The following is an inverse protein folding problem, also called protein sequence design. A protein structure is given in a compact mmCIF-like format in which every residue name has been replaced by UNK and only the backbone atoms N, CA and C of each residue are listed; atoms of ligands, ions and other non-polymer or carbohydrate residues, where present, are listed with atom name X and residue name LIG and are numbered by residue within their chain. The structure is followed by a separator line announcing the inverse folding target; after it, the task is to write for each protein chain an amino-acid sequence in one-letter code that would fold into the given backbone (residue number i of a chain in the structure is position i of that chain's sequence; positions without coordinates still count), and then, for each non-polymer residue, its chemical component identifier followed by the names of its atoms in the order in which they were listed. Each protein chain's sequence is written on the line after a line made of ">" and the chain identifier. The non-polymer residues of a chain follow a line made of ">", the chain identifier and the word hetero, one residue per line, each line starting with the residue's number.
data_IF_458786881512
#
_entry.id   IF_458786881512
#
_cell.length_a   1.000
_cell.length_b   1.000
_cell.length_c   1.000
_cell.angle_alpha   90.00
_cell.angle_beta   90.00
_cell.angle_gamma   90.00
#
_symmetry.space_group_name_H-M   'P 1'
#
loop_
_entity.id
_entity.type
_entity.pdbx_description
1 polymer ?
#
# COMPACT_ATOMS: atom_id res chain seq x y z
N UNK A 1 -14.03 9.03 -6.40
CA UNK A 1 -14.86 9.23 -5.11
C UNK A 1 -13.97 7.73 -4.11
N UNK A 2 -13.66 8.43 -2.99
CA UNK A 2 -13.13 6.79 -2.23
C UNK A 2 -14.57 5.92 -1.24
N UNK A 3 -14.37 5.24 -1.15
CA UNK A 3 -15.50 4.73 -0.47
C UNK A 3 -14.55 3.39 0.60
N UNK A 4 -14.79 3.17 1.93
CA UNK A 4 -14.24 2.50 2.93
C UNK A 4 -14.32 1.06 2.24
N UNK A 5 -12.98 0.45 1.98
CA UNK A 5 -13.46 -0.70 1.44
C UNK A 5 -13.94 -1.88 2.33
N UNK A 6 -14.64 -3.07 1.93
CA UNK A 6 -15.35 -4.19 2.75
C UNK A 6 -15.20 -5.62 1.68
N UNK A 7 -15.89 -6.41 2.82
CA UNK A 7 -15.57 -7.79 2.45
C UNK A 7 -16.04 -7.98 0.99
N UNK A 8 -17.35 -7.70 0.25
CA UNK A 8 -17.45 -7.60 -0.71
C UNK A 8 -16.36 -7.06 -1.67
N UNK A 9 -15.85 -5.99 -1.41
CA UNK A 9 -14.93 -5.25 -2.45
C UNK A 9 -13.77 -6.71 -2.52
N UNK A 10 -13.43 -7.60 -1.87
CA UNK A 10 -12.45 -8.81 -1.85
C UNK A 10 -11.78 -9.13 -3.19
N UNK A 11 -13.17 -9.44 -3.84
CA UNK A 11 -12.81 -10.16 -5.19
C UNK A 11 -12.09 -8.68 -6.22
N UNK A 12 -12.42 -7.76 -6.09
CA UNK A 12 -11.35 -6.40 -6.80
C UNK A 12 -10.42 -6.52 -6.34
N UNK A 13 -10.40 -5.98 -5.18
CA UNK A 13 -8.89 -6.01 -4.59
C UNK A 13 -7.78 -7.40 -4.84
N UNK A 14 -8.39 -8.16 -4.44
CA UNK A 14 -7.10 -9.87 -5.04
C UNK A 14 -7.09 -9.43 -6.43
N UNK A 15 -7.82 -9.26 -7.73
CA UNK A 15 -7.11 -8.67 -9.12
C UNK A 15 -6.37 -8.00 -9.36
N UNK A 16 -6.89 -6.76 -8.49
CA UNK A 16 -5.93 -5.43 -8.45
C UNK A 16 -4.13 -5.78 -8.31
N UNK A 17 -4.57 -6.39 -6.63
CA UNK A 17 -3.26 -7.02 -6.07
C UNK A 17 -2.22 -7.99 -6.95
N UNK A 18 -2.99 -8.89 -7.54
CA UNK A 18 -2.13 -9.84 -8.45
C UNK A 18 -1.73 -9.07 -9.34
N UNK A 19 -2.41 -8.46 -10.14
CA UNK A 19 -1.75 -7.65 -11.21
C UNK A 19 -0.75 -7.07 -10.97
N UNK A 20 -0.72 -6.22 -10.17
CA UNK A 20 0.50 -5.32 -9.64
C UNK A 20 1.78 -6.10 -9.05
N UNK A 21 1.19 -7.22 -8.52
CA UNK A 21 2.45 -8.71 -8.24
C UNK A 21 2.78 -9.19 -9.85
N UNK A 22 2.26 -9.36 -10.40
CA UNK A 22 2.34 -10.37 -11.71
C UNK A 22 3.33 -8.74 -12.73
N UNK A 23 3.17 -7.61 -12.10
CA UNK A 23 4.37 -6.91 -12.49
C UNK A 23 5.84 -6.12 -11.51
N UNK A 24 5.87 -6.41 -10.35
CA UNK A 24 6.74 -6.53 -9.41
C UNK A 24 6.35 -5.15 -8.31
N UNK A 25 4.79 -4.74 -8.47
CA UNK A 25 4.76 -3.77 -7.88
C UNK A 25 4.90 -4.27 -6.28
N UNK A 26 4.08 -5.15 -5.97
CA UNK A 26 4.22 -6.10 -4.94
C UNK A 26 4.81 -7.33 -5.31
N UNK A 27 5.20 -8.19 -3.92
CA UNK A 27 5.34 -9.24 -3.87
C UNK A 27 5.00 -10.14 -4.46
N UNK A 28 5.78 -11.24 -5.37
CA UNK A 28 5.48 -11.58 -6.79
C UNK A 28 4.82 -12.93 -6.14
N UNK A 29 4.99 -13.81 -5.18
CA UNK A 29 3.77 -14.53 -4.15
C UNK A 29 3.01 -14.66 -4.14
N UNK A 30 2.25 -13.18 -4.45
CA UNK A 30 0.89 -12.75 -4.87
C UNK A 30 0.16 -12.92 -5.73
N UNK A 31 0.99 -12.92 -6.86
CA UNK A 31 0.08 -13.39 -7.95
C UNK A 31 -0.09 -14.60 -8.55
N UNK A 32 0.35 -15.76 -7.97
CA UNK A 32 0.55 -16.95 -7.76
C UNK A 32 -0.39 -17.48 -6.60
N UNK A 33 -1.15 -18.73 -6.97
CA UNK A 33 -1.84 -19.78 -6.05
C UNK A 33 -1.09 -20.35 -4.87
N UNK A 34 -0.12 -19.80 -4.37
CA UNK A 34 0.73 -20.12 -3.86
C UNK A 34 0.03 -20.13 -2.26
N UNK A 35 0.85 -20.95 -1.12
CA UNK A 35 0.05 -20.86 0.28
C UNK A 35 0.41 -19.58 0.74
N UNK A 36 1.32 -18.98 0.70
CA UNK A 36 1.64 -17.42 0.70
C UNK A 36 0.79 -16.47 0.09
N UNK A 37 0.25 -16.67 -1.00
CA UNK A 37 -0.85 -15.94 -1.28
C UNK A 37 -2.76 -16.16 -0.73
N UNK A 38 -2.58 -17.33 -0.26
CA UNK A 38 -3.99 -18.26 -0.02
C UNK A 38 -3.82 -17.54 1.76
N UNK A 39 -2.79 -17.46 2.30
CA UNK A 39 -3.19 -16.81 3.72
C UNK A 39 -2.90 -15.71 3.56
N UNK A 40 -2.20 -14.56 2.65
CA UNK A 40 -2.55 -13.13 2.59
C UNK A 40 -4.00 -12.69 2.53
N UNK A 41 -4.72 -13.21 1.51
CA UNK A 41 -6.28 -13.15 0.98
C UNK A 41 -6.69 -13.35 2.31
N UNK A 42 -6.77 -14.31 2.97
CA UNK A 42 -7.36 -15.02 4.12
C UNK A 42 -7.37 -13.62 4.97
N UNK A 43 -6.35 -13.74 5.37
CA UNK A 43 -5.86 -12.30 6.29
C UNK A 43 -6.56 -10.88 5.65
N UNK A 44 -6.41 -10.64 4.44
CA UNK A 44 -7.13 -9.66 3.68
C UNK A 44 -8.87 -9.64 4.29
N UNK A 45 -9.13 -10.91 4.21
CA UNK A 45 -10.55 -11.10 4.04
C UNK A 45 -10.84 -10.44 5.54
N UNK A 46 -10.30 -11.09 6.53
CA UNK A 46 -10.47 -10.78 8.07
C UNK A 46 -10.15 -8.90 8.62
N UNK A 47 -9.63 -8.89 8.01
CA UNK A 47 -9.14 -7.06 7.88
C UNK A 47 -10.06 -6.29 7.42
N UNK A 48 -10.77 -7.32 6.20
CA UNK A 48 -12.01 -6.14 5.67
C UNK A 48 -13.11 -6.24 6.94
N UNK A 49 -13.12 -6.87 7.72
CA UNK A 49 -14.36 -7.12 8.24
C UNK A 49 -14.16 -6.95 9.46
N UNK A 50 -12.85 -6.80 10.24
CA UNK A 50 -12.85 -6.34 11.67
C UNK A 50 -11.58 -5.25 11.99
N UNK A 51 -11.12 -4.82 10.68
CA UNK A 51 -9.97 -3.27 10.91
C UNK A 51 -8.87 -4.10 10.77
N UNK A 52 -8.84 -5.30 10.99
CA UNK A 52 -7.22 -5.87 11.46
C UNK A 52 -6.66 -6.74 10.56
N UNK A 53 -5.56 -6.74 10.47
CA UNK A 53 -4.37 -7.81 9.52
C UNK A 53 -3.54 -8.33 10.90
N UNK A 54 -3.95 -9.75 10.56
CA UNK A 54 -2.79 -10.62 11.05
C UNK A 54 -1.20 -10.71 10.77
N UNK A 55 0.23 -10.15 11.53
CA UNK A 55 0.91 -10.65 10.56
C UNK A 55 2.07 -11.61 11.55
N UNK A 56 2.98 -12.11 11.16
CA UNK A 56 3.94 -12.66 12.03
C UNK A 56 5.59 -11.51 12.55
N UNK A 57 5.62 -10.88 13.49
CA UNK A 57 6.92 -10.71 13.65
C UNK A 57 8.21 -11.02 13.22
N UNK A 58 8.83 -10.78 12.32
CA UNK A 58 10.00 -11.60 11.52
C UNK A 58 11.04 -11.38 12.66
N UNK A 59 11.06 -10.45 13.91
CA UNK A 59 12.48 -10.59 14.59
C UNK A 59 11.60 -11.91 15.78
N UNK A 60 10.47 -11.73 16.13
CA UNK A 60 10.29 -13.05 17.17
C UNK A 60 9.24 -14.37 16.74
N UNK A 61 9.31 -13.99 15.45
CA UNK A 61 7.71 -15.19 15.36
C UNK A 61 6.44 -15.16 15.41
N UNK A 62 6.73 -13.99 16.50
CA UNK A 62 4.93 -13.77 17.33
C UNK A 62 3.78 -13.20 16.01
N UNK A 63 2.79 -13.75 16.83
CA UNK A 63 1.70 -12.67 15.65
C UNK A 63 1.11 -11.90 16.56
N UNK A 64 0.80 -11.30 15.53
CA UNK A 64 0.71 -9.77 15.97
C UNK A 64 -0.70 -9.13 15.07
N UNK A 65 -1.50 -7.74 15.50
CA UNK A 65 -2.75 -7.58 15.16
C UNK A 65 -2.58 -6.14 14.97
N UNK A 66 -2.49 -5.97 13.50
CA UNK A 66 -2.28 -4.54 13.22
C UNK A 66 -3.01 -3.72 12.39
N UNK A 67 -4.02 -2.52 12.77
CA UNK A 67 -4.94 -1.87 12.00
C UNK A 67 -4.78 -2.00 10.29
N UNK A 68 -5.72 -2.14 9.68
CA UNK A 68 -5.53 -1.87 8.24
C UNK A 68 -6.67 -1.40 7.51
N UNK A 69 -6.63 0.03 7.87
CA UNK A 69 -8.14 0.63 6.89
C UNK A 69 -7.78 0.60 5.75
N UNK A 70 -8.90 0.26 5.14
CA UNK A 70 -8.71 0.30 3.39
C UNK A 70 -9.65 1.34 2.88
N UNK A 71 -9.98 1.41 1.48
CA UNK A 71 -10.15 2.29 0.77
C UNK A 71 -10.66 1.53 -0.58
N UNK A 72 -11.45 1.46 -1.30
CA UNK A 72 -11.58 1.34 -3.15
C UNK A 72 -11.81 2.81 -3.52
N UNK A 73 -11.05 2.94 -4.81
CA UNK A 73 -11.55 4.27 -6.11
C UNK A 73 -12.38 4.39 -7.27
N UNK A 74 -13.49 4.55 -6.86
CA UNK A 74 -14.48 4.86 -7.97
C UNK A 74 -14.10 6.14 -8.56
N UNK A 75 -14.03 6.08 -10.24
CA UNK A 75 -13.95 7.22 -10.75
C UNK A 75 -15.18 7.86 -10.70
N UNK A 76 -15.32 9.08 -11.56
CA UNK A 76 -16.48 9.99 -11.51
C UNK A 76 -16.80 9.92 -13.18
N UNK A 77 -17.20 8.84 -13.41
CA UNK A 77 -17.84 8.33 -14.67
C UNK A 77 -19.48 8.30 -14.54
N UNK A 78 -19.81 9.29 -15.21
CA UNK A 78 -21.37 9.62 -15.19
C UNK A 78 -21.77 8.42 -15.64
N UNK A 79 -22.84 7.89 -15.29
CA UNK A 79 -24.22 6.96 -16.17
C UNK A 79 -23.76 5.33 -16.18
N UNK A 80 -22.67 4.87 -14.88
CA UNK A 80 -22.75 3.30 -15.20
C UNK A 80 -22.32 2.58 -13.72
N UNK A 81 -22.68 1.74 -13.76
CA UNK A 81 -22.24 1.10 -12.06
C UNK A 81 -21.36 1.20 -11.56
N UNK A 82 -21.13 1.85 -10.74
CA UNK A 82 -19.59 2.54 -10.44
C UNK A 82 -18.62 0.97 -9.98
N UNK A 83 -18.23 0.59 -10.75
CA UNK A 83 -16.94 -0.67 -10.46
C UNK A 83 -15.49 0.17 -10.17
N UNK A 84 -15.32 0.07 -8.55
CA UNK A 84 -13.60 0.46 -8.33
C UNK A 84 -12.68 0.02 -9.31
N UNK A 85 -12.03 0.97 -9.40
CA UNK A 85 -11.10 0.88 -10.17
C UNK A 85 -9.50 1.14 -9.54
N UNK A 86 -9.54 1.81 -8.32
CA UNK A 86 -8.50 1.48 -8.10
C UNK A 86 -8.77 1.01 -6.46
N UNK A 87 -7.38 1.05 -5.10
CA UNK A 87 -7.68 0.88 -3.98
C UNK A 87 -6.55 1.82 -2.92
N UNK A 88 -6.77 1.89 -1.94
CA UNK A 88 -5.32 1.91 -1.08
C UNK A 88 -5.62 0.91 -0.06
N UNK A 89 -4.91 0.67 0.82
CA UNK A 89 -4.62 0.30 2.13
C UNK A 89 -3.84 0.43 2.93
N UNK A 90 -3.99 1.28 4.01
CA UNK A 90 -3.49 1.59 4.66
C UNK A 90 -2.26 0.86 5.98
N UNK A 91 -1.20 0.74 6.62
CA UNK A 91 -0.96 -0.31 7.66
C UNK A 91 -0.82 0.18 9.19
N UNK A 92 -1.08 0.12 10.18
CA UNK A 92 -0.91 1.57 11.08
C UNK A 92 0.42 0.73 11.98
N UNK A 93 1.67 2.58 12.22
CA UNK A 93 2.62 1.83 13.02
C UNK A 93 2.63 2.96 13.70
N UNK A 94 3.65 2.36 14.61
CA UNK A 94 3.62 3.35 16.04
C UNK A 94 3.46 5.10 16.15
N UNK A 95 3.66 5.49 15.26
CA UNK A 95 3.38 7.18 15.03
C UNK A 95 3.02 7.80 14.13
N UNK A 96 1.33 6.74 13.16
CA UNK A 96 1.17 7.03 12.11
C UNK A 96 0.68 6.08 11.38
N UNK A 97 0.94 6.15 9.51
CA UNK A 97 0.37 4.76 9.07
C UNK A 97 1.30 4.81 8.00
N UNK A 98 1.17 3.65 7.46
CA UNK A 98 2.18 3.50 6.27
C UNK A 98 1.14 3.41 5.28
N UNK A 99 0.90 3.60 4.10
CA UNK A 99 0.78 3.45 2.58
C UNK A 99 0.85 1.86 2.19
N UNK A 100 0.17 0.86 2.96
CA UNK A 100 0.89 -0.18 2.52
C UNK A 100 0.79 -1.00 1.31
N UNK A 101 -0.55 -1.06 0.49
CA UNK A 101 -0.68 -1.32 -0.87
C UNK A 101 -1.40 -0.28 -1.47
N UNK A 102 -1.36 -0.38 -3.17
CA UNK A 102 -2.12 0.71 -3.46
C UNK A 102 -1.98 0.87 -5.14
N UNK A 103 -2.77 0.49 -5.52
CA UNK A 103 -2.86 0.60 -6.99
C UNK A 103 -3.96 0.83 -8.16
N UNK A 104 -3.88 0.94 -9.01
CA UNK A 104 -5.02 1.56 -9.97
C UNK A 104 -4.98 0.12 -11.05
N UNK A 105 -6.17 0.09 -11.83
CA UNK A 105 -6.72 -1.27 -13.32
C UNK A 105 -5.70 -0.40 -14.21
N UNK A 106 -5.22 -1.66 -14.52
CA UNK A 106 -4.46 -1.10 -15.98
C UNK A 106 -4.83 -0.54 -17.11
N UNK A 107 -5.88 -0.78 -17.46
CA UNK A 107 -7.29 -0.05 -18.09
C UNK A 107 -7.27 1.51 -17.74
N UNK A 108 -6.93 1.87 -16.50
CA UNK A 108 -7.51 3.32 -16.22
C UNK A 108 -6.22 4.14 -15.87
N UNK A 109 -4.89 3.33 -16.32
CA UNK A 109 -3.29 4.39 -15.88
C UNK A 109 -3.55 5.04 -17.26
N UNK A 110 -2.24 5.91 -16.60
CA UNK A 110 -2.03 7.12 -17.88
C UNK A 110 -3.26 8.40 -18.15
N UNK A 111 -4.68 8.11 -17.12
CA UNK A 111 -5.45 8.78 -17.45
C UNK A 111 -5.57 10.03 -16.33
N UNK A 112 -4.64 9.88 -15.20
CA UNK A 112 -4.64 11.10 -14.18
C UNK A 112 -5.61 10.20 -12.78
N UNK A 113 -5.88 9.06 -13.35
CA UNK A 113 -6.45 8.79 -11.68
C UNK A 113 -5.81 7.76 -10.55
N UNK A 114 -4.75 7.53 -10.97
CA UNK A 114 -3.67 7.26 -9.44
C UNK A 114 -3.47 8.51 -9.28
N UNK A 115 -3.12 9.80 -9.47
CA UNK A 115 -3.00 10.87 -8.81
C UNK A 115 -4.05 11.51 -8.08
N UNK A 116 -5.31 11.51 -8.61
CA UNK A 116 -6.96 11.72 -8.13
C UNK A 116 -6.96 10.79 -6.63
N UNK A 117 -6.38 9.53 -6.70
CA UNK A 117 -6.91 8.16 -5.87
C UNK A 117 -5.74 8.43 -5.05
N UNK A 118 -4.81 9.06 -5.18
CA UNK A 118 -4.03 9.28 -4.23
C UNK A 118 -4.19 10.25 -3.47
N UNK A 119 -4.41 11.37 -3.76
CA UNK A 119 -4.94 12.82 -3.40
C UNK A 119 -5.87 12.83 -1.84
N UNK A 120 -6.89 12.27 -2.68
CA UNK A 120 -8.17 11.22 -1.80
C UNK A 120 -7.93 10.56 -0.54
N UNK A 121 -6.31 9.59 -0.98
CA UNK A 121 -6.24 8.82 -0.18
C UNK A 121 -5.78 9.41 0.75
N UNK A 122 -4.80 10.54 0.84
CA UNK A 122 -3.98 11.35 1.72
C UNK A 122 -5.27 12.34 2.49
N UNK A 123 -6.32 12.44 1.90
CA UNK A 123 -7.30 13.43 2.81
C UNK A 123 -7.93 12.89 3.78
N UNK A 124 -7.94 11.29 3.50
CA UNK A 124 -8.25 10.54 4.83
C UNK A 124 -8.19 10.80 6.08
N UNK A 125 -8.64 10.18 7.34
CA UNK A 125 -7.91 10.35 8.97
C UNK A 125 -6.56 9.56 8.63
N UNK A 126 -6.86 8.13 8.00
CA UNK A 126 -5.58 7.25 8.22
C UNK A 126 -4.54 7.87 7.13
N UNK A 127 -4.62 8.78 6.05
CA UNK A 127 -3.93 9.25 5.08
C UNK A 127 -2.97 10.47 6.05
N UNK A 128 -3.68 11.38 6.42
CA UNK A 128 -3.36 12.98 6.88
C UNK A 128 -2.29 12.13 7.52
N UNK A 129 -1.91 11.13 8.37
CA UNK A 129 -1.15 10.53 9.25
C UNK A 129 -0.31 9.47 8.37
N UNK A 130 -0.23 9.15 7.22
CA UNK A 130 0.40 8.23 5.68
C UNK A 130 1.47 8.75 5.83
N UNK A 131 2.61 8.77 6.79
CA UNK A 131 3.95 9.17 6.71
C UNK A 131 4.88 8.63 5.77
N UNK A 132 4.97 7.33 5.86
CA UNK A 132 6.15 6.27 4.99
C UNK A 132 5.33 5.53 3.68
N UNK A 133 5.77 5.23 2.84
CA UNK A 133 5.48 4.52 1.36
C UNK A 133 6.37 3.67 0.84
N UNK A 134 6.34 2.46 1.11
CA UNK A 134 7.38 1.32 0.30
C UNK A 134 6.74 1.24 -0.99
N UNK A 135 8.16 1.47 -1.58
CA UNK A 135 7.66 1.21 -3.45
C UNK A 135 9.05 0.09 -3.81
N UNK A 136 8.14 -1.29 -4.62
CA UNK A 136 9.19 -2.31 -4.87
C UNK A 136 10.12 -1.44 -6.03
N UNK A 137 11.33 -1.51 -6.12
CA UNK A 137 12.11 -0.78 -7.20
C UNK A 137 12.38 -1.29 -8.54
N UNK A 138 11.90 -3.04 -8.51
CA UNK A 138 11.78 -3.18 -9.60
C UNK A 138 10.06 -3.96 -10.44
N UNK A 139 9.48 -2.87 -9.89
CA UNK A 139 7.79 -3.16 -10.36
C UNK A 139 8.20 -1.71 -11.94
N UNK A 140 7.12 -2.54 -12.76
CA UNK A 140 7.18 -1.39 -14.15
C UNK A 140 6.57 -0.20 -14.02
N UNK A 141 6.11 -0.09 -12.40
CA UNK A 141 5.02 1.37 -12.06
C UNK A 141 5.68 1.94 -10.99
N UNK A 142 7.16 1.79 -10.62
CA UNK A 142 7.71 1.80 -9.95
C UNK A 142 8.59 3.67 -10.03
N UNK A 143 8.78 3.67 -10.94
CA UNK A 143 9.47 5.24 -11.27
C UNK A 143 7.93 6.29 -11.38
N UNK A 144 6.70 5.33 -11.88
CA UNK A 144 5.69 6.41 -12.20
C UNK A 144 5.28 7.08 -10.35
N UNK A 145 4.96 5.54 -9.69
CA UNK A 145 4.95 5.73 -8.14
C UNK A 145 6.46 6.80 -7.61
N UNK A 146 7.25 7.04 -7.64
CA UNK A 146 8.12 7.64 -7.11
C UNK A 146 7.93 9.26 -7.51
N UNK A 147 7.83 9.49 -8.74
CA UNK A 147 7.59 10.69 -9.20
C UNK A 147 6.17 11.24 -8.48
N UNK A 148 5.19 10.35 -8.51
CA UNK A 148 3.85 10.88 -7.57
C UNK A 148 3.80 11.06 -6.50
N UNK A 149 4.70 10.04 -5.61
CA UNK A 149 5.10 10.73 -4.10
C UNK A 149 5.62 11.60 -3.94
N UNK A 150 6.76 11.78 -4.69
CA UNK A 150 7.84 13.26 -4.90
C UNK A 150 6.75 14.71 -4.85
N UNK A 151 5.41 14.58 -5.51
CA UNK A 151 4.28 15.49 -5.75
C UNK A 151 3.51 15.50 -4.80
N UNK A 152 3.55 14.75 -3.77
CA UNK A 152 2.43 14.92 -2.45
C UNK A 152 3.80 14.81 -1.44
N UNK A 153 5.01 15.71 -1.45
CA UNK A 153 5.74 15.78 -0.50
C UNK A 153 6.35 14.68 0.37
N UNK A 154 6.55 13.66 -0.50
CA UNK A 154 7.12 12.21 0.23
C UNK A 154 8.45 12.22 -0.69
N UNK A 155 9.81 12.01 0.19
CA UNK A 155 10.97 12.07 -0.03
C UNK A 155 11.90 10.76 0.06
N UNK A 156 12.33 10.09 -0.96
CA UNK A 156 13.31 9.03 -0.44
C UNK A 156 14.22 9.45 0.32
N UNK A 157 14.53 7.67 1.18
CA UNK A 157 14.91 8.21 2.61
C UNK A 157 16.02 7.17 2.91
N UNK A 158 15.55 5.84 1.91
CA UNK A 158 16.31 4.37 1.79
C UNK A 158 16.29 4.15 0.89
N UNK A 159 17.35 3.06 0.74
CA UNK A 159 17.23 2.00 -0.80
C UNK A 159 17.34 0.66 -0.05
N UNK A 160 16.59 -0.58 0.27
CA UNK A 160 16.96 -1.83 0.05
C UNK A 160 17.48 -2.42 -1.74
N UNK A 161 17.48 -3.74 -1.23
CA UNK A 161 17.97 -4.25 -2.57
C UNK A 161 16.12 -4.55 -3.44
N UNK A 162 15.29 -4.71 -2.26
CA UNK A 162 14.18 -4.78 -2.70
C UNK A 162 13.01 -3.26 -2.96
N UNK A 163 13.32 -2.59 -2.30
CA UNK A 163 12.23 -1.25 -2.01
C UNK A 163 13.24 -0.21 -1.69
N UNK A 164 12.11 0.79 -2.05
CA UNK A 164 12.59 2.15 -2.01
C UNK A 164 11.43 2.62 -0.76
N UNK A 165 12.25 3.40 0.01
CA UNK A 165 11.39 3.94 1.21
C UNK A 165 11.40 5.54 1.11
N UNK A 166 9.89 6.07 0.96
CA UNK A 166 9.74 7.42 1.10
C UNK A 166 8.74 7.83 2.37
N UNK A 167 9.19 9.09 3.11
CA UNK A 167 9.03 9.52 3.94
C UNK A 167 8.63 10.79 3.70
N UNK A 168 7.24 11.00 4.47
CA UNK A 168 6.26 12.07 4.33
C UNK A 168 7.28 13.47 4.97
N UNK A 169 7.40 14.74 4.25
CA UNK A 169 8.25 15.81 4.90
C UNK A 169 7.81 16.16 5.95
N UNK A 170 6.74 15.93 6.64
CA UNK A 170 6.07 16.89 7.94
C UNK A 170 5.73 15.52 8.64
N UNK A 171 6.42 14.31 8.79
CA UNK A 171 6.23 13.75 9.88
C UNK A 171 7.15 13.69 10.68
N UNK A 172 6.93 13.04 11.81
CA UNK A 172 7.49 13.47 13.13
C UNK A 172 8.82 13.24 13.18
N UNK A 173 9.45 13.75 13.53
CA UNK A 173 11.13 13.39 13.44
C UNK A 173 11.71 12.54 14.11
N UNK A 174 10.89 11.78 15.21
CA UNK A 174 10.75 10.33 16.00
C UNK A 174 10.88 9.18 14.78
N UNK A 175 10.10 9.57 14.16
CA UNK A 175 9.58 8.64 13.02
C UNK A 175 10.80 8.21 11.76
N UNK A 176 11.88 9.20 11.66
CA UNK A 176 13.14 9.35 10.75
C UNK A 176 13.86 8.50 11.67
N UNK A 177 13.96 9.39 12.73
CA UNK A 177 15.38 8.19 14.00
C UNK A 177 14.72 6.36 13.65
N UNK A 178 13.64 6.35 13.91
CA UNK A 178 13.15 4.69 14.14
C UNK A 178 13.48 4.22 12.77
N UNK A 179 12.75 4.71 11.50
CA UNK A 179 13.78 4.07 10.33
C UNK A 179 14.42 3.70 10.00
N UNK A 180 15.75 4.45 10.85
CA UNK A 180 17.19 4.24 10.50
C UNK A 180 17.81 2.84 11.64
N UNK A 181 16.59 2.48 12.59
CA UNK A 181 17.08 1.88 13.32
C UNK A 181 16.59 0.28 12.77
N UNK A 182 15.21 0.35 11.90
CA UNK A 182 14.65 -0.68 11.80
C UNK A 182 15.10 -1.35 10.34
N UNK A 183 16.12 -0.52 9.64
CA UNK A 183 16.30 -0.83 8.55
C UNK A 183 17.80 -1.82 8.64
N UNK A 184 18.16 -2.83 8.57
CA UNK A 184 19.12 -3.86 8.57
C UNK A 184 19.92 -2.82 7.77
N UNK A 185 21.23 -2.43 8.71
CA UNK A 185 22.57 -2.34 8.19
C UNK A 185 23.12 -3.69 7.16
N UNK A 186 22.88 -3.06 5.87
CA UNK A 186 23.32 -4.02 4.90
C UNK A 186 24.48 -4.52 5.18
N UNK A 187 24.95 -5.91 5.69
CA UNK A 187 25.88 -6.13 6.21
C UNK A 187 27.13 -6.09 4.56
N UNK A 188 27.62 -5.21 4.10
CA UNK A 188 28.30 -5.11 3.12
C UNK A 188 29.57 -6.21 3.17
N UNK A 189 28.76 -7.39 2.47
CA UNK A 189 29.93 -8.56 2.07
C UNK A 189 30.45 -8.69 0.69
#
# INVERSE_FOLDING_TARGET
>A
MLQPAHVGHLPILRSLIRDGASRGSFDRELATDSREAALFFSNLRQALNTGYFVEEDPRTGDLTTVAVPGYVYLPDVGGGANKPIGFGLFKAIDLGFELWLTGVDAEWRGHGHGRAMLAALLATPPGKRAYIVRVHRFGSDSPAMAHLLTSFGYMLVHETRHHAVHLRTDAPPELGRRLREWIPKETTG
#
